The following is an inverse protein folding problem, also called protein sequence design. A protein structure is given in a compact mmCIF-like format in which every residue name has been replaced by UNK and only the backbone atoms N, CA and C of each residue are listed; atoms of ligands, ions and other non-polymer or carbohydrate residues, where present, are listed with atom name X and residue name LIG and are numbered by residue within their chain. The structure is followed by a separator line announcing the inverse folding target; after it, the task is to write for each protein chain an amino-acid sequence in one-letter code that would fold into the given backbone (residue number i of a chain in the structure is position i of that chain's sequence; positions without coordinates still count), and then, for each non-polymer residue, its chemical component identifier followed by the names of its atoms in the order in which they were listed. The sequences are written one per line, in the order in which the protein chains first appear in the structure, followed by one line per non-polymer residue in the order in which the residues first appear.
data_IF_025649580071
#
_entry.id   IF_025649580071
#
_cell.length_a   1.000
_cell.length_b   1.000
_cell.length_c   1.000
_cell.angle_alpha   90.00
_cell.angle_beta   90.00
_cell.angle_gamma   90.00
#
_symmetry.space_group_name_H-M   'P 1'
#
loop_
_entity.id
_entity.type
_entity.pdbx_description
1 polymer ?
#
# COMPACT_ATOMS: atom_id res chain seq x y z
N UNK A 1 -10.61 -7.93 24.18
CA UNK A 1 -11.09 -6.69 22.59
C UNK A 1 -10.26 -6.45 21.62
N UNK A 2 -11.35 -6.57 20.66
CA UNK A 2 -10.84 -6.74 19.24
C UNK A 2 -10.07 -5.30 19.01
N UNK A 3 -9.23 -5.24 18.65
CA UNK A 3 -7.73 -4.26 18.43
C UNK A 3 -8.42 -3.28 17.08
N UNK A 4 -8.92 -2.34 17.53
CA UNK A 4 -9.41 -1.26 16.74
C UNK A 4 -8.11 -0.48 15.70
N UNK A 5 -8.24 -0.59 14.20
CA UNK A 5 -7.20 0.14 13.50
C UNK A 5 -7.88 1.23 12.48
N UNK A 6 -7.09 2.40 12.83
CA UNK A 6 -7.70 3.24 11.26
C UNK A 6 -6.31 2.86 10.63
N UNK A 7 -6.67 2.84 9.16
CA UNK A 7 -6.08 2.43 7.90
C UNK A 7 -6.00 3.76 7.18
N UNK A 8 -5.04 4.38 6.41
CA UNK A 8 -4.49 4.98 5.59
C UNK A 8 -3.88 4.93 4.02
N UNK A 9 -4.63 5.06 3.08
CA UNK A 9 -3.81 4.99 1.83
C UNK A 9 -3.78 6.12 1.08
N UNK A 10 -2.88 6.33 0.14
CA UNK A 10 -2.60 7.61 -0.49
C UNK A 10 -1.46 7.73 -1.45
N UNK A 11 -1.16 5.95 -1.82
CA UNK A 11 0.39 5.82 -1.87
C UNK A 11 -0.38 5.72 -4.18
N UNK A 12 -1.27 5.84 -4.34
CA UNK A 12 -1.55 5.52 -5.91
C UNK A 12 -3.16 6.77 -6.09
N UNK A 13 -3.58 6.33 -7.25
CA UNK A 13 -4.89 7.21 -7.90
C UNK A 13 -6.41 7.02 -7.17
N UNK A 14 -5.89 6.72 -5.80
CA UNK A 14 -6.61 6.84 -4.54
C UNK A 14 -6.71 6.90 -3.57
N UNK A 15 -7.57 7.87 -2.55
CA UNK A 15 -7.19 8.03 -1.47
C UNK A 15 -7.87 6.98 -0.47
N UNK A 16 -7.77 6.37 0.63
CA UNK A 16 -8.82 5.94 1.17
C UNK A 16 -8.59 5.55 2.55
N UNK A 17 -9.53 5.38 3.39
CA UNK A 17 -9.10 5.59 4.72
C UNK A 17 -10.45 4.59 5.37
N UNK A 18 -9.88 3.35 6.23
CA UNK A 18 -10.85 2.51 7.03
C UNK A 18 -10.45 2.63 8.05
N UNK A 19 -11.72 2.05 9.07
CA UNK A 19 -11.23 1.52 10.59
C UNK A 19 -11.67 0.45 10.49
N UNK A 20 -10.74 -0.41 10.77
CA UNK A 20 -10.65 -2.47 11.11
C UNK A 20 -11.01 -2.32 12.68
N UNK A 21 -11.56 -4.26 12.68
CA UNK A 21 -11.18 -4.47 13.98
C UNK A 21 -11.36 -5.75 13.59
N UNK A 22 -9.80 -6.50 13.58
CA UNK A 22 -9.27 -7.90 13.31
C UNK A 22 -9.58 -7.85 11.34
N UNK A 23 -10.77 -8.38 10.95
CA UNK A 23 -11.10 -8.80 9.74
C UNK A 23 -12.22 -8.42 9.30
N UNK A 24 -12.91 -7.65 10.49
CA UNK A 24 -14.01 -6.87 10.44
C UNK A 24 -14.04 -5.65 10.05
N UNK A 25 -14.44 -5.05 8.94
CA UNK A 25 -15.00 -3.49 8.41
C UNK A 25 -15.46 -2.89 8.80
N UNK A 26 -15.50 -1.88 9.97
CA UNK A 26 -16.48 -1.12 11.25
C UNK A 26 -16.79 0.10 9.73
N UNK A 27 -16.00 0.84 9.60
CA UNK A 27 -16.39 1.78 8.74
C UNK A 27 -15.25 2.10 7.50
N UNK A 28 -15.65 2.18 6.03
CA UNK A 28 -14.67 2.77 4.90
C UNK A 28 -15.33 4.03 4.09
N UNK A 29 -13.96 4.56 3.49
CA UNK A 29 -14.36 5.35 2.55
C UNK A 29 -13.09 5.32 1.62
N UNK A 30 -13.61 5.58 0.44
CA UNK A 30 -12.40 5.60 -0.40
C UNK A 30 -13.28 6.90 -1.46
N UNK A 31 -11.82 7.68 -2.25
CA UNK A 31 -11.92 8.33 -3.58
C UNK A 31 -10.85 7.99 -4.41
N UNK A 32 -11.25 7.93 -5.91
CA UNK A 32 -10.39 7.80 -7.14
C UNK A 32 -10.16 9.54 -7.03
N UNK A 33 -9.13 9.66 -7.37
CA UNK A 33 -8.06 10.83 -7.64
C UNK A 33 -6.41 11.08 -8.11
N UNK A 34 -6.41 11.65 -8.86
CA UNK A 34 -5.30 12.34 -9.09
C UNK A 34 -4.13 12.66 -8.45
N UNK A 35 -5.07 13.94 -7.77
CA UNK A 35 -4.58 14.93 -7.10
C UNK A 35 -5.42 15.11 -6.39
N UNK A 36 -5.01 16.16 -4.87
CA UNK A 36 -5.69 16.81 -3.93
C UNK A 36 -5.80 15.60 -2.68
N UNK A 37 -5.11 14.41 -2.80
CA UNK A 37 -4.93 13.74 -1.38
C UNK A 37 -4.37 14.48 -0.12
N UNK A 38 -4.13 15.50 0.01
CA UNK A 38 -3.43 16.12 0.93
C UNK A 38 -4.83 16.53 1.62
N UNK A 39 -5.41 17.51 0.93
CA UNK A 39 -6.73 18.29 1.23
C UNK A 39 -8.07 16.99 1.97
N UNK A 40 -7.80 16.00 0.74
CA UNK A 40 -9.23 15.17 1.17
C UNK A 40 -8.99 14.09 2.09
N UNK A 41 -7.52 13.95 2.73
CA UNK A 41 -7.33 12.50 3.45
C UNK A 41 -7.94 12.80 5.05
N UNK A 42 -7.52 14.16 5.58
CA UNK A 42 -7.85 14.40 6.97
C UNK A 42 -9.70 14.53 7.10
N UNK A 43 -10.38 15.39 5.93
CA UNK A 43 -11.72 15.11 6.52
C UNK A 43 -12.63 13.18 6.03
N UNK A 44 -11.80 12.56 5.37
CA UNK A 44 -11.79 11.73 4.76
C UNK A 44 -12.00 10.57 6.51
N UNK A 45 -10.87 11.10 7.55
CA UNK A 45 -10.48 10.28 8.76
C UNK A 45 -11.55 10.62 9.35
N UNK A 46 -11.68 11.96 9.67
CA UNK A 46 -12.84 13.12 10.90
C UNK A 46 -14.66 11.81 10.01
N UNK A 47 -14.64 12.03 8.75
CA UNK A 47 -16.08 11.19 7.91
C UNK A 47 -15.81 9.76 8.83
N UNK A 48 -14.80 8.80 8.24
CA UNK A 48 -14.94 7.54 8.74
C UNK A 48 -15.03 7.11 10.60
N UNK A 49 -13.99 7.99 11.06
CA UNK A 49 -14.12 8.17 12.34
C UNK A 49 -15.58 8.14 13.36
N UNK A 50 -16.31 9.04 12.77
CA UNK A 50 -17.56 9.50 12.78
C UNK A 50 -18.89 8.26 12.32
N UNK A 51 -18.18 7.98 11.24
CA UNK A 51 -19.17 6.62 11.07
C UNK A 51 -18.99 5.22 11.75
N UNK A 52 -17.87 5.26 12.44
CA UNK A 52 -17.64 4.00 12.71
C UNK A 52 -17.36 4.02 14.37
N UNK A 53 -18.25 5.20 15.22
CA UNK A 53 -18.87 5.75 15.86
C UNK A 53 -17.45 5.54 17.26
N UNK A 54 -16.03 6.03 16.57
CA UNK A 54 -14.69 5.55 17.32
C UNK A 54 -14.32 6.36 17.94
N UNK A 55 -13.58 6.93 18.56
CA UNK A 55 -12.62 7.94 19.24
C UNK A 55 -11.12 7.36 18.76
N UNK A 56 -10.10 8.09 19.32
CA UNK A 56 -8.79 7.89 19.10
C UNK A 56 -8.21 7.16 19.97
N UNK A 57 -8.67 7.27 21.14
CA UNK A 57 -8.35 6.41 22.16
C UNK A 57 -9.17 5.03 22.17
N UNK A 58 -10.12 4.43 21.52
CA UNK A 58 -10.49 3.38 20.91
C UNK A 58 -9.34 2.58 20.13
N UNK A 59 -8.59 3.07 19.39
CA UNK A 59 -7.70 2.56 18.89
C UNK A 59 -6.51 2.13 19.47
N UNK A 60 -5.82 0.72 18.31
CA UNK A 60 -5.06 0.23 19.14
C UNK A 60 -3.64 0.62 18.03
N UNK A 61 -3.50 1.02 16.94
CA UNK A 61 -2.76 1.53 16.55
C UNK A 61 -3.54 2.59 15.01
N UNK A 62 -2.38 3.14 14.20
CA UNK A 62 -2.93 3.46 12.79
C UNK A 62 -1.68 2.67 11.85
N UNK A 63 -2.31 2.39 10.91
CA UNK A 63 -1.93 1.62 9.61
C UNK A 63 -1.80 2.59 8.66
N UNK A 64 -0.62 2.49 7.83
CA UNK A 64 -0.32 3.18 6.56
C UNK A 64 0.23 2.78 5.39
N UNK A 65 -0.07 2.92 4.42
CA UNK A 65 0.87 2.58 3.45
C UNK A 65 2.25 3.22 3.19
N UNK A 66 3.32 2.45 3.20
CA UNK A 66 4.46 2.68 2.89
C UNK A 66 4.80 2.65 1.09
N UNK A 67 4.01 2.17 0.66
CA UNK A 67 4.79 2.53 -1.06
C UNK A 67 5.12 0.76 -1.32
N UNK A 68 5.20 0.54 -2.63
CA UNK A 68 6.13 1.89 -3.74
C UNK A 68 4.79 2.67 -4.18
N UNK A 69 4.78 3.30 -5.11
CA UNK A 69 3.67 4.09 -5.38
C UNK A 69 4.07 6.10 -5.48
N UNK A 70 3.21 6.41 -5.71
CA UNK A 70 3.49 7.94 -6.15
C UNK A 70 4.16 9.00 -5.08
N UNK A 71 5.22 9.75 -5.17
CA UNK A 71 6.22 9.85 -4.27
C UNK A 71 5.07 11.08 -3.71
N UNK A 72 4.43 11.76 -3.75
CA UNK A 72 3.85 12.55 -3.35
C UNK A 72 2.77 12.14 -2.27
N UNK A 73 1.78 10.95 -2.56
CA UNK A 73 1.22 10.29 -1.99
C UNK A 73 1.30 9.54 -1.08
N UNK A 74 2.63 8.96 -1.25
CA UNK A 74 3.40 7.87 0.12
C UNK A 74 3.61 9.03 1.33
N UNK A 75 4.12 9.94 0.71
CA UNK A 75 3.85 10.69 1.62
C UNK A 75 3.21 11.72 2.86
N UNK A 76 2.38 12.26 1.87
CA UNK A 76 1.08 12.68 2.38
C UNK A 76 0.12 11.55 3.37
N UNK A 77 0.23 10.52 3.01
CA UNK A 77 0.06 9.06 4.26
C UNK A 77 0.63 9.17 5.29
N UNK A 78 2.07 8.97 5.08
CA UNK A 78 3.19 8.40 5.94
C UNK A 78 2.98 10.27 7.14
N UNK A 79 3.38 11.00 6.82
CA UNK A 79 2.74 12.35 7.51
C UNK A 79 1.58 12.62 7.93
N UNK A 80 0.61 12.22 7.80
CA UNK A 80 -1.03 11.95 7.94
C UNK A 80 -0.79 11.15 9.52
N UNK A 81 -0.35 9.97 8.63
CA UNK A 81 -0.26 9.04 10.34
C UNK A 81 0.15 9.05 11.18
N UNK A 82 1.57 10.17 11.26
CA UNK A 82 2.67 10.10 11.81
C UNK A 82 2.17 11.81 12.57
N UNK A 83 1.47 12.37 12.58
CA UNK A 83 1.00 13.66 12.77
C UNK A 83 -0.31 13.00 13.81
N UNK A 84 -1.51 12.36 13.25
CA UNK A 84 -2.20 11.77 13.89
C UNK A 84 -1.74 10.29 15.45
N UNK A 85 -0.95 9.75 15.24
CA UNK A 85 -0.64 8.89 15.87
C UNK A 85 0.57 9.36 16.55
N UNK A 86 1.02 10.92 17.26
CA UNK A 86 1.85 11.74 17.69
C UNK A 86 0.46 12.51 18.48
N UNK A 87 -0.10 12.95 17.79
CA UNK A 87 -1.84 13.86 18.52
C UNK A 87 -1.75 13.01 19.55
N UNK A 88 -2.52 11.04 19.42
CA UNK A 88 -3.20 10.30 20.26
C UNK A 88 -2.35 9.65 21.00
N UNK A 89 -0.90 9.92 20.87
CA UNK A 89 -0.13 8.63 21.47
C UNK A 89 -0.36 7.24 21.12
N UNK A 90 -0.38 7.10 19.79
CA UNK A 90 -0.74 5.83 19.50
C UNK A 90 0.58 5.26 18.15
N UNK A 91 0.95 3.86 18.25
CA UNK A 91 1.93 3.29 17.84
C UNK A 91 1.06 3.10 15.80
N UNK A 92 2.31 3.05 15.69
CA UNK A 92 2.11 2.94 13.94
C UNK A 92 2.16 1.33 13.79
N UNK A 93 1.21 1.13 11.71
CA UNK A 93 2.15 -0.14 11.32
C UNK A 93 2.44 0.26 9.50
N UNK A 94 3.54 0.33 9.20
CA UNK A 94 3.83 0.23 8.08
C UNK A 94 3.64 -0.82 7.30
N UNK A 95 2.29 -0.61 5.75
CA UNK A 95 2.52 -1.53 5.43
C UNK A 95 2.87 -1.73 3.79
N UNK A 96 3.59 -2.32 3.00
CA UNK A 96 3.70 -2.33 1.74
C UNK A 96 3.06 -2.78 0.68
N UNK A 97 2.41 -1.74 0.12
CA UNK A 97 1.58 -2.21 -1.75
C UNK A 97 2.15 -3.53 -2.46
N UNK A 98 3.11 -3.81 -2.24
CA UNK A 98 3.30 -5.50 -2.48
C UNK A 98 3.13 -5.94 -2.24
N UNK A 99 3.06 -6.12 -0.72
CA UNK A 99 2.68 -7.51 -0.06
C UNK A 99 1.03 -7.33 0.42
N UNK A 100 0.71 -5.64 0.13
CA UNK A 100 -1.13 -6.41 0.27
C UNK A 100 -1.40 -7.25 -1.05
N UNK A 101 -1.06 -6.72 -1.84
CA UNK A 101 -1.14 -6.63 -3.21
C UNK A 101 -1.41 -8.51 -3.23
N UNK A 102 -0.28 -9.34 -3.33
CA UNK A 102 0.38 -10.49 -2.98
C UNK A 102 -1.19 -10.95 -1.39
N UNK A 103 -0.93 -10.10 0.09
CA UNK A 103 -2.04 -10.93 0.92
C UNK A 103 -3.86 -10.81 0.29
N UNK A 104 -4.06 -9.57 -1.14
CA UNK A 104 -5.41 -9.93 -1.50
C UNK A 104 -5.77 -10.99 -2.49
N UNK A 105 -4.37 -11.53 -2.95
CA UNK A 105 -4.61 -12.72 -4.22
C UNK A 105 -5.12 -13.72 -3.91
N UNK A 106 -6.42 -14.56 -4.24
CA UNK A 106 -6.54 -15.22 -4.44
C UNK A 106 -5.74 -16.48 -4.60
N UNK A 107 -4.87 -16.14 -4.71
CA UNK A 107 -3.12 -17.76 -5.25
C UNK A 107 -3.03 -17.85 -4.79
N UNK A 108 -2.92 -19.47 -4.77
CA UNK A 108 -1.50 -19.96 -4.44
C UNK A 108 -0.30 -20.42 -4.88
N UNK A 109 1.17 -20.12 -4.57
CA UNK A 109 2.10 -20.69 -5.27
C UNK A 109 2.99 -19.69 -5.50
N UNK A 110 3.95 -19.37 -6.50
CA UNK A 110 4.45 -18.50 -6.64
C UNK A 110 3.98 -17.27 -7.44
N UNK A 111 3.95 -16.17 -6.64
CA UNK A 111 3.33 -14.73 -7.57
C UNK A 111 4.44 -13.90 -7.91
N UNK A 112 4.79 -13.22 -8.41
CA UNK A 112 5.25 -11.68 -8.69
C UNK A 112 4.21 -10.90 -8.85
N UNK A 113 4.74 -9.74 -7.60
CA UNK A 113 3.81 -8.89 -7.72
C UNK A 113 4.48 -7.68 -8.59
N UNK A 114 4.31 -6.89 -9.11
CA UNK A 114 4.10 -5.98 -10.14
C UNK A 114 3.67 -4.60 -10.18
N UNK A 115 3.71 -3.60 -9.94
CA UNK A 115 3.25 -1.92 -10.02
C UNK A 115 4.19 -0.77 -10.89
N UNK A 116 3.08 0.00 -11.32
CA UNK A 116 3.49 0.91 -12.39
C UNK A 116 4.57 1.59 -11.56
N UNK A 117 5.52 1.84 -12.57
CA UNK A 117 6.57 3.30 -12.33
C UNK A 117 6.34 4.46 -12.69
N UNK A 118 5.31 4.49 -13.78
CA UNK A 118 5.42 5.49 -14.63
C UNK A 118 6.69 5.93 -15.65
N UNK A 119 7.31 4.91 -15.56
CA UNK A 119 8.79 4.92 -16.02
C UNK A 119 8.71 3.78 -17.05
N UNK A 120 9.67 3.43 -17.57
CA UNK A 120 9.84 1.76 -18.21
C UNK A 120 10.42 1.11 -18.00
N UNK A 121 10.03 0.79 -16.67
CA UNK A 121 10.35 -0.09 -15.45
C UNK A 121 9.14 -0.58 -14.74
N UNK A 122 9.23 -1.38 -13.73
CA UNK A 122 8.13 -1.73 -12.64
C UNK A 122 8.80 -1.85 -10.97
N UNK A 123 8.03 -1.92 -9.79
CA UNK A 123 8.00 -2.21 -8.76
C UNK A 123 7.76 -3.75 -8.79
N UNK A 124 8.65 -4.47 -8.33
CA UNK A 124 8.25 -5.55 -8.35
C UNK A 124 8.84 -6.55 -7.24
N UNK A 125 8.03 -7.68 -6.40
CA UNK A 125 8.71 -8.31 -5.07
C UNK A 125 8.01 -9.99 -5.48
N UNK A 126 8.68 -10.99 -5.30
CA UNK A 126 8.39 -12.24 -5.30
C UNK A 126 7.67 -12.87 -4.11
N UNK A 127 6.88 -13.84 -4.07
CA UNK A 127 5.87 -14.66 -3.40
C UNK A 127 5.99 -15.59 -3.41
N UNK A 128 6.38 -16.59 -2.14
CA UNK A 128 5.78 -18.02 -2.85
C UNK A 128 4.49 -18.29 -1.66
N UNK A 129 3.78 -18.96 -1.68
CA UNK A 129 2.07 -18.92 -0.91
C UNK A 129 1.82 -17.57 -0.09
N UNK A 130 2.29 -16.56 -0.37
CA UNK A 130 2.02 -15.12 0.28
C UNK A 130 2.84 -14.73 0.97
N UNK A 131 3.84 -15.45 1.35
CA UNK A 131 5.74 -15.53 1.79
C UNK A 131 6.79 -14.78 1.25
N UNK A 132 6.65 -13.41 1.27
CA UNK A 132 8.58 -12.49 0.69
C UNK A 132 9.39 -13.86 -0.10
N UNK A 133 9.86 -13.70 -1.06
CA UNK A 133 10.89 -14.72 -1.28
C UNK A 133 11.86 -14.03 -1.61
N UNK A 134 11.78 -12.51 -2.09
CA UNK A 134 12.76 -11.78 -2.60
C UNK A 134 12.72 -10.39 -1.62
N UNK A 135 13.79 -9.49 -1.44
CA UNK A 135 13.27 -8.00 -1.38
C UNK A 135 12.50 -7.21 -2.40
N UNK A 136 11.71 -6.35 -2.44
CA UNK A 136 11.14 -5.82 -3.24
C UNK A 136 12.85 -4.62 -4.29
N UNK A 137 12.30 -4.76 -5.39
CA UNK A 137 13.50 -4.96 -6.83
C UNK A 137 12.87 -3.79 -7.56
N UNK A 138 13.44 -3.31 -8.55
CA UNK A 138 13.14 -2.71 -9.92
C UNK A 138 13.51 -3.20 -11.20
N UNK A 139 12.67 -3.75 -12.12
CA UNK A 139 12.99 -4.32 -13.37
C UNK A 139 12.39 -4.03 -14.03
N UNK A 140 13.07 -3.81 -15.31
CA UNK A 140 12.14 -3.85 -16.96
C UNK A 140 11.98 -4.89 -17.34
N UNK A 141 10.87 -4.93 -18.35
CA UNK A 141 10.04 -5.84 -18.94
C UNK A 141 10.90 -7.60 -18.91
N UNK A 142 12.17 -7.07 -19.76
CA UNK A 142 13.29 -8.32 -20.32
C UNK A 142 13.48 -9.45 -18.94
N UNK A 143 13.76 -8.53 -17.84
CA UNK A 143 13.71 -9.41 -16.36
C UNK A 143 12.61 -10.65 -16.49
N UNK A 144 11.50 -9.47 -16.31
CA UNK A 144 10.39 -10.84 -15.78
C UNK A 144 10.30 -12.11 -17.28
N UNK A 145 10.92 -11.76 -18.49
CA UNK A 145 10.91 -12.88 -19.15
C UNK A 145 11.78 -14.17 -19.00
N UNK A 146 12.67 -13.95 -17.55
CA UNK A 146 13.08 -15.12 -17.10
C UNK A 146 12.60 -15.48 -16.13
N UNK A 147 11.38 -15.18 -15.46
CA UNK A 147 10.65 -16.21 -14.72
C UNK A 147 9.38 -17.00 -14.67
N UNK A 148 10.03 -18.27 -14.41
CA UNK A 148 9.29 -19.05 -15.08
C UNK A 148 8.64 -19.60 -13.73
N UNK A 149 6.90 -20.32 -13.88
CA UNK A 149 6.41 -20.47 -13.22
C UNK A 149 5.65 -19.91 -11.95
N UNK A 150 6.08 -18.40 -12.13
CA UNK A 150 5.42 -17.30 -11.84
C UNK A 150 3.57 -17.01 -12.10
N UNK A 151 3.22 -16.70 -11.69
CA UNK A 151 1.81 -15.76 -12.22
C UNK A 151 2.07 -14.39 -11.76
N UNK A 152 1.63 -13.58 -12.30
CA UNK A 152 1.79 -11.82 -12.07
C UNK A 152 0.67 -11.29 -11.40
N UNK A 153 0.61 -10.17 -10.60
CA UNK A 153 -0.61 -9.54 -9.90
C UNK A 153 -0.10 -8.00 -9.82
N UNK A 154 -1.30 -7.51 -9.75
CA UNK A 154 -1.05 -5.98 -9.82
C UNK A 154 -1.46 -4.54 -10.45
N UNK A 155 -1.18 -3.63 -11.16
CA UNK A 155 -1.28 -2.62 -11.23
C UNK A 155 -0.52 -2.82 -12.60
N UNK A 156 0.79 -2.75 -12.45
CA UNK A 156 1.81 -2.94 -13.73
C UNK A 156 1.71 -4.05 -14.41
N UNK A 157 1.02 -4.96 -14.53
CA UNK A 157 0.45 -6.36 -15.29
C UNK A 157 -0.06 -6.41 -16.69
N UNK A 158 -0.91 -5.51 -17.12
CA UNK A 158 -1.40 -5.13 -18.78
C UNK A 158 -0.45 -4.69 -19.18
N UNK A 159 0.69 -3.66 -19.12
CA UNK A 159 1.75 -3.24 -19.11
C UNK A 159 2.21 -4.12 -19.39
N UNK A 160 3.09 -4.99 -18.51
CA UNK A 160 3.76 -5.87 -18.82
C UNK A 160 3.23 -7.22 -19.93
N UNK A 161 2.00 -7.47 -19.84
CA UNK A 161 1.30 -8.01 -20.90
C UNK A 161 2.08 -7.97 -22.38
N UNK A 162 1.65 -6.74 -22.63
CA UNK A 162 2.06 -6.26 -23.68
C UNK A 162 3.53 -5.96 -24.33
N UNK A 163 4.09 -5.60 -23.25
CA UNK A 163 5.56 -5.94 -23.32
C UNK A 163 6.68 -7.48 -23.67
N UNK A 164 5.93 -8.39 -22.89
CA UNK A 164 6.52 -9.05 -22.74
C UNK A 164 5.71 -10.85 -22.94
N UNK A 165 4.17 -10.24 -23.49
CA UNK A 165 3.66 -11.99 -24.01
C UNK A 165 3.01 -12.55 -22.87
N UNK A 166 3.39 -12.57 -21.67
CA UNK A 166 3.30 -12.98 -20.37
C UNK A 166 1.67 -13.50 -20.24
N UNK A 167 1.20 -14.42 -19.79
CA UNK A 167 -0.06 -14.98 -19.79
C UNK A 167 -0.94 -15.61 -18.51
N UNK A 168 0.42 -15.74 -17.32
CA UNK A 168 0.01 -15.95 -16.12
C UNK A 168 -0.83 -14.92 -15.04
N UNK A 169 -1.93 -15.04 -15.49
CA UNK A 169 -2.18 -13.50 -14.42
C UNK A 169 -2.95 -13.72 -13.39
N UNK A 170 -3.26 -13.12 -12.38
CA UNK A 170 -4.00 -13.16 -10.91
C UNK A 170 -4.28 -11.90 -10.55
N UNK A 171 -5.71 -12.06 -11.41
CA UNK A 171 -6.52 -10.48 -11.02
C UNK A 171 -6.80 -10.39 -9.66
N UNK A 172 -6.58 -8.99 -9.03
CA UNK A 172 -6.33 -8.69 -7.69
C UNK A 172 -6.59 -7.19 -7.85
N UNK A 173 -7.82 -6.93 -7.04
CA UNK A 173 -7.75 -5.40 -7.33
C UNK A 173 -6.87 -4.34 -6.29
N UNK A 174 -6.54 -3.67 -6.81
CA UNK A 174 -5.27 -2.51 -6.21
C UNK A 174 -5.79 -2.59 -4.70
N UNK A 175 -4.99 -2.99 -3.50
CA UNK A 175 -5.42 -2.46 -2.18
C UNK A 175 -5.77 -1.76 -1.62
N UNK A 176 -6.60 -1.64 -1.01
CA UNK A 176 -7.04 0.07 -0.27
C UNK A 176 -6.63 -0.20 1.28
N UNK A 177 -6.89 1.20 2.00
CA UNK A 177 -7.32 1.04 3.53
C UNK A 177 -7.85 0.24 4.41
N UNK A 178 -8.97 -0.55 3.62
CA UNK A 178 -9.15 -2.10 4.44
C UNK A 178 -8.20 -3.22 4.29
N UNK A 179 -7.78 -3.74 3.27
CA UNK A 179 -6.40 -4.22 2.84
C UNK A 179 -5.45 -4.13 3.82
N UNK A 180 -5.16 -2.97 4.30
CA UNK A 180 -3.81 -2.34 5.05
C UNK A 180 -4.01 -2.44 6.42
N UNK A 181 -5.72 -1.97 7.10
CA UNK A 181 -6.04 -2.58 8.76
C UNK A 181 -5.95 -4.13 8.78
N UNK A 182 -6.90 -4.91 8.00
CA UNK A 182 -6.42 -6.08 7.87
C UNK A 182 -5.28 -6.88 8.08
N UNK A 183 -4.53 -6.42 7.25
CA UNK A 183 -2.24 -6.67 7.16
C UNK A 183 -2.28 -6.67 8.76
N UNK A 184 -2.35 -4.38 9.32
CA UNK A 184 -1.72 -4.32 10.37
C UNK A 184 -2.11 -5.31 11.65
N UNK A 185 -3.17 -6.02 11.77
CA UNK A 185 -3.93 -6.82 12.62
C UNK A 185 -2.99 -8.10 13.37
N UNK A 186 -1.83 -8.29 12.35
CA UNK A 186 -1.05 -9.29 12.46
C UNK A 186 0.09 -8.92 12.63
N UNK A 187 0.53 -7.52 12.62
CA UNK A 187 1.98 -7.09 12.83
C UNK A 187 1.84 -6.37 13.94
N UNK A 188 3.37 -6.45 14.82
CA UNK A 188 3.38 -5.73 16.04
C UNK A 188 3.71 -4.16 15.37
N UNK A 189 2.90 -3.27 16.18
CA UNK A 189 3.06 -1.41 15.87
C UNK A 189 4.03 -0.62 16.94
N UNK A 190 4.91 -0.07 16.17
CA UNK A 190 5.73 0.71 16.96
C UNK A 190 5.61 1.80 17.45
N UNK A 191 6.03 2.52 17.99
CA UNK A 191 5.92 3.76 17.81
C UNK A 191 7.37 4.78 17.70
N UNK A 192 7.10 4.33 16.07
CA UNK A 192 7.98 5.03 15.11
C UNK A 192 7.38 5.38 13.97
N UNK A 193 7.68 6.37 13.32
CA UNK A 193 7.11 6.58 12.14
C UNK A 193 7.75 5.22 10.95
N UNK A 194 6.88 5.02 10.12
CA UNK A 194 7.36 3.80 9.02
C UNK A 194 8.06 4.36 8.00
N UNK A 195 9.09 3.85 7.26
CA UNK A 195 10.11 4.56 6.72
C UNK A 195 9.50 4.17 4.95
N UNK A 196 9.39 5.10 4.03
CA UNK A 196 8.68 5.05 3.20
C UNK A 196 9.81 3.96 2.37
N UNK A 197 8.98 3.13 1.33
CA UNK A 197 9.48 1.96 0.60
C UNK A 197 10.07 2.93 -0.33
N UNK A 198 11.41 3.25 -0.61
CA UNK A 198 11.98 3.96 -1.85
C UNK A 198 13.22 2.72 -2.37
N UNK A 199 12.50 2.64 -4.02
CA UNK A 199 13.42 1.34 -4.67
C UNK A 199 14.32 2.31 -5.45
N UNK A 200 14.41 3.42 -5.63
CA UNK A 200 15.14 4.24 -6.23
C UNK A 200 15.75 5.23 -5.21
N UNK A 201 16.78 5.69 -6.06
CA UNK A 201 17.51 6.80 -5.13
C UNK A 201 16.59 8.02 -6.05
N UNK A 202 16.33 9.40 -5.74
CA UNK A 202 16.11 10.03 -5.83
C UNK A 202 17.02 11.21 -7.08
N UNK A 203 16.02 10.99 -8.33
CA UNK A 203 16.98 11.68 -9.01
C UNK A 203 16.90 13.47 -8.93
N UNK A 204 18.27 14.28 -8.16
CA UNK A 204 18.20 15.72 -8.20
C UNK A 204 18.35 15.94 -9.86
N UNK A 205 17.35 16.77 -10.03
CA UNK A 205 18.14 17.29 -11.61
C UNK A 205 18.55 18.83 -10.92
N UNK A 206 19.75 18.92 -11.11
CA UNK A 206 20.77 20.24 -10.94
C UNK A 206 19.80 21.26 -12.16
N UNK A 207 19.51 22.31 -11.44
CA UNK A 207 19.21 23.36 -12.48
C UNK A 207 20.21 23.65 -13.07
N UNK A 208 20.72 23.91 -14.50
CA UNK A 208 21.62 24.38 -14.90
C UNK A 208 21.41 25.86 -14.78
N UNK A 209 21.82 27.05 -13.85
CA UNK A 209 21.91 28.26 -14.08
C UNK A 209 22.41 28.94 -15.53
#
# INVERSE_FOLDING_TARGET
MTNKILALDCAHETCSVAVTAGNDVIAFQTAEMERGQAEALIPMVQSVMKRANVDFSDLSCIAVSTGPGSFTGVRVGLAAADGLAMAANLPEVGVSLLEAVAFSADFAGKLCVVLETKRDDFYAQLFDNKQPVSDPFVADGAYFNTLQGFAFAGNGVQRLIEETGKKTVAEVPMPDAVVLGKMAAGKTPEHKTPAPLYLREAEVTLCRK
#
